data_IF_829143781948
#
_entry.id   IF_829143781948
#
_cell.length_a   1.000
_cell.length_b   1.000
_cell.length_c   1.000
_cell.angle_alpha   90.00
_cell.angle_beta   90.00
_cell.angle_gamma   90.00
#
_symmetry.space_group_name_H-M   'P 1'
#
loop_
_entity.id
_entity.type
_entity.pdbx_description
1 polymer ?
#
# COMPACT_ATOMS: atom_id res chain seq x y z
N UNK A 1 40.62 86.76 12.92
CA UNK A 1 39.43 86.36 11.67
C UNK A 1 40.23 84.69 11.15
N UNK A 2 39.46 83.83 11.33
CA UNK A 2 38.80 83.15 10.87
C UNK A 2 37.47 83.20 11.28
N UNK A 3 36.28 83.88 10.70
CA UNK A 3 34.87 83.75 11.47
C UNK A 3 34.52 82.41 11.02
N UNK A 4 35.33 81.63 10.38
CA UNK A 4 34.54 80.04 9.89
C UNK A 4 34.86 78.87 11.10
N UNK A 5 35.67 79.26 11.94
CA UNK A 5 36.30 78.54 13.33
C UNK A 5 35.13 78.78 14.30
N UNK A 6 34.46 79.87 14.53
CA UNK A 6 33.11 79.92 15.66
C UNK A 6 31.93 79.50 14.76
N UNK A 7 31.98 79.54 13.79
CA UNK A 7 30.63 78.80 12.76
C UNK A 7 30.78 77.61 12.96
N UNK A 8 31.80 76.78 12.70
CA UNK A 8 32.03 75.31 12.74
C UNK A 8 31.87 74.49 14.28
N UNK A 9 32.51 75.53 15.56
CA UNK A 9 32.11 75.09 16.83
C UNK A 9 30.73 75.42 17.16
N UNK A 10 29.95 76.08 16.44
CA UNK A 10 28.61 76.44 17.10
C UNK A 10 27.95 75.42 16.03
N UNK A 11 28.10 75.13 14.94
CA UNK A 11 27.00 73.98 13.84
C UNK A 11 27.21 72.47 14.73
N UNK A 12 28.68 72.83 15.32
CA UNK A 12 28.60 71.19 15.74
C UNK A 12 28.33 70.65 17.17
N UNK A 13 27.92 72.11 17.75
CA UNK A 13 26.63 72.21 18.78
C UNK A 13 25.43 71.74 18.53
N UNK A 14 25.05 72.53 17.59
CA UNK A 14 23.69 72.54 17.29
C UNK A 14 23.23 71.11 16.49
N UNK A 15 24.04 70.74 16.06
CA UNK A 15 23.81 69.11 15.55
C UNK A 15 24.06 68.12 16.31
N UNK A 16 24.66 68.11 17.67
CA UNK A 16 24.55 67.60 18.84
C UNK A 16 23.48 67.50 19.88
N UNK A 17 22.36 68.91 19.58
CA UNK A 17 21.46 68.82 20.30
C UNK A 17 20.06 68.40 19.55
N UNK A 18 20.52 68.08 18.60
CA UNK A 18 19.30 67.23 17.64
C UNK A 18 19.29 65.60 17.39
N UNK A 19 20.44 65.44 17.72
CA UNK A 19 20.75 63.66 17.59
C UNK A 19 20.36 62.79 18.80
N UNK A 20 20.04 63.94 19.86
CA UNK A 20 19.71 63.21 21.50
C UNK A 20 18.10 63.27 21.47
N UNK A 21 17.46 63.21 20.32
CA UNK A 21 15.95 63.55 20.05
C UNK A 21 15.89 62.30 18.97
N UNK A 22 16.27 61.53 18.33
CA UNK A 22 15.84 60.64 17.64
C UNK A 22 15.95 59.08 18.41
N UNK A 23 16.45 58.80 19.63
CA UNK A 23 16.17 57.63 20.70
C UNK A 23 14.98 57.22 21.28
N UNK A 24 13.80 58.03 20.42
CA UNK A 24 12.34 57.45 21.02
C UNK A 24 11.74 56.98 20.26
N UNK A 25 11.73 56.50 19.34
CA UNK A 25 11.75 55.76 18.04
C UNK A 25 12.55 54.00 17.45
N UNK A 26 13.34 53.23 18.44
CA UNK A 26 13.42 52.15 18.22
C UNK A 26 12.30 51.54 18.33
N UNK A 27 11.96 50.94 17.54
CA UNK A 27 11.14 49.67 17.36
C UNK A 27 11.02 48.80 18.37
N UNK A 28 10.54 48.73 19.69
CA UNK A 28 10.69 48.24 20.75
C UNK A 28 10.07 46.57 20.34
N UNK A 29 11.55 45.55 20.47
CA UNK A 29 11.22 44.38 19.83
C UNK A 29 10.16 44.13 20.15
N UNK A 30 9.17 43.89 19.44
CA UNK A 30 8.05 42.87 19.55
C UNK A 30 7.99 41.76 20.70
N UNK A 31 8.01 41.91 21.80
CA UNK A 31 7.91 40.86 23.03
C UNK A 31 7.35 40.39 22.60
N UNK A 32 7.92 38.66 21.82
CA UNK A 32 7.42 37.42 20.80
C UNK A 32 6.37 37.16 21.43
N UNK A 33 4.80 37.75 21.31
CA UNK A 33 3.67 37.42 21.62
C UNK A 33 3.65 36.49 22.47
N UNK A 34 3.33 36.52 23.80
CA UNK A 34 3.13 34.94 24.43
C UNK A 34 2.33 34.25 24.22
N UNK A 35 0.73 34.51 23.87
CA UNK A 35 -0.12 33.76 23.31
C UNK A 35 0.70 32.68 22.03
N UNK A 36 1.77 33.07 21.36
CA UNK A 36 1.97 32.60 19.93
C UNK A 36 3.16 31.66 20.58
N UNK A 37 4.23 31.44 21.54
CA UNK A 37 4.69 30.25 22.00
C UNK A 37 3.71 29.34 22.57
N UNK A 38 2.77 29.48 23.19
CA UNK A 38 1.74 28.77 23.89
C UNK A 38 0.87 27.75 22.98
N UNK A 39 0.43 28.90 21.42
CA UNK A 39 -0.39 28.41 20.40
C UNK A 39 0.55 26.93 19.46
N UNK A 40 1.74 27.16 19.72
CA UNK A 40 2.68 26.38 19.19
C UNK A 40 2.76 25.43 19.69
N UNK A 41 3.26 25.39 20.86
CA UNK A 41 2.93 24.11 21.68
C UNK A 41 1.68 23.48 22.19
N UNK A 42 1.04 24.10 21.78
CA UNK A 42 -0.09 23.33 22.35
C UNK A 42 -0.82 22.55 20.78
N UNK A 43 -0.69 23.39 19.47
CA UNK A 43 -0.59 22.62 18.41
C UNK A 43 0.51 21.59 18.42
N UNK A 44 1.50 21.63 18.50
CA UNK A 44 2.46 20.56 18.58
C UNK A 44 2.12 19.15 19.22
N UNK A 45 1.57 19.27 20.79
CA UNK A 45 0.61 18.51 21.72
C UNK A 45 -0.09 17.69 20.62
N UNK A 46 -1.36 18.66 20.47
CA UNK A 46 -1.93 18.41 19.28
C UNK A 46 -1.87 17.17 18.46
N UNK A 47 -1.12 17.79 17.66
CA UNK A 47 -0.70 16.78 16.44
C UNK A 47 0.30 15.39 17.21
N UNK A 48 1.15 15.39 18.33
CA UNK A 48 1.70 14.27 18.79
C UNK A 48 0.03 13.09 19.30
N UNK A 49 -0.93 14.07 19.74
CA UNK A 49 -1.78 12.85 20.41
C UNK A 49 -2.60 12.37 19.14
N UNK A 50 -3.00 13.33 18.02
CA UNK A 50 -3.61 12.91 16.93
C UNK A 50 -2.74 11.42 15.84
N UNK A 51 -1.60 12.11 15.79
CA UNK A 51 -0.89 10.67 15.22
C UNK A 51 -0.46 9.53 16.14
N UNK A 52 -0.95 9.62 17.53
CA UNK A 52 -0.52 8.57 18.61
C UNK A 52 -1.96 7.42 18.13
N UNK A 53 -3.21 8.56 18.75
CA UNK A 53 -4.61 8.01 18.24
C UNK A 53 -4.51 7.22 16.83
N UNK A 54 -4.47 8.00 15.29
CA UNK A 54 -3.93 7.52 14.66
C UNK A 54 -3.39 6.12 14.43
N UNK A 55 -2.47 5.92 14.77
CA UNK A 55 -1.58 4.94 14.48
C UNK A 55 -2.04 3.84 15.33
N UNK A 56 -2.35 3.87 16.51
CA UNK A 56 -3.89 3.21 17.46
C UNK A 56 -4.41 2.58 16.28
N UNK A 57 -4.92 2.94 16.34
CA UNK A 57 -6.44 2.87 15.35
C UNK A 57 -5.77 1.96 14.16
N UNK A 58 -5.18 2.85 13.07
CA UNK A 58 -4.93 1.89 12.07
C UNK A 58 -3.68 0.92 12.34
N UNK A 59 -3.35 0.48 13.62
CA UNK A 59 -2.73 -1.02 13.75
C UNK A 59 -3.82 -1.91 14.65
N UNK A 60 -5.23 -1.22 15.14
CA UNK A 60 -5.94 -2.54 15.41
C UNK A 60 -6.73 -2.90 14.32
N UNK A 61 -6.87 -1.49 13.48
CA UNK A 61 -7.65 -2.33 11.56
C UNK A 61 -6.56 -3.22 10.97
N UNK A 62 -5.27 -2.98 10.79
CA UNK A 62 -4.30 -4.10 10.09
C UNK A 62 -4.56 -5.63 10.79
N UNK A 63 -4.41 -5.36 12.52
CA UNK A 63 -4.87 -6.78 12.85
C UNK A 63 -6.24 -7.62 12.48
N UNK A 64 -7.13 -6.81 12.63
CA UNK A 64 -8.63 -6.95 12.10
C UNK A 64 -8.31 -8.08 10.57
N UNK A 65 -7.77 -6.78 9.57
CA UNK A 65 -7.68 -7.42 8.46
C UNK A 65 -6.95 -8.75 8.80
N UNK A 66 -5.34 -9.30 9.11
CA UNK A 66 -4.70 -10.16 9.25
C UNK A 66 -5.88 -11.88 9.72
N UNK A 67 -6.52 -10.98 10.53
CA UNK A 67 -7.53 -12.28 10.96
C UNK A 67 -8.59 -12.29 9.79
N UNK A 68 -8.81 -11.98 9.35
CA UNK A 68 -10.20 -11.93 8.10
C UNK A 68 -9.25 -12.58 7.22
N UNK A 69 -7.96 -12.50 7.00
CA UNK A 69 -7.02 -13.39 5.68
C UNK A 69 -6.52 -14.23 6.07
N UNK A 70 -6.95 -14.66 7.30
CA UNK A 70 -6.60 -15.87 7.91
C UNK A 70 -7.23 -17.08 7.72
N UNK A 71 -8.85 -16.33 7.75
CA UNK A 71 -9.74 -17.56 7.15
C UNK A 71 -9.73 -17.49 6.40
N UNK A 72 -9.64 -16.44 5.18
CA UNK A 72 -9.63 -16.66 3.83
C UNK A 72 -8.90 -17.00 2.87
N UNK A 73 -7.50 -17.83 3.65
CA UNK A 73 -6.83 -18.76 3.04
C UNK A 73 -6.88 -20.16 3.57
N UNK A 74 -7.66 -20.21 4.95
CA UNK A 74 -8.41 -21.51 5.18
C UNK A 74 -9.00 -21.97 4.16
N UNK A 75 -10.66 -20.90 3.96
CA UNK A 75 -11.41 -21.16 3.03
C UNK A 75 -11.14 -21.29 1.66
N UNK A 76 -10.05 -20.78 1.17
CA UNK A 76 -9.57 -21.15 -0.47
C UNK A 76 -8.47 -21.87 -0.48
N UNK A 77 -8.30 -22.33 0.54
CA UNK A 77 -7.38 -24.23 0.03
C UNK A 77 -8.04 -24.88 0.40
N UNK A 78 -9.36 -24.72 1.01
CA UNK A 78 -10.53 -25.86 1.00
C UNK A 78 -10.61 -25.97 -0.20
N UNK A 79 -11.24 -24.66 -0.99
CA UNK A 79 -11.56 -24.55 -1.76
C UNK A 79 -10.89 -25.29 -3.21
N UNK A 80 -10.12 -24.49 -3.29
CA UNK A 80 -8.54 -25.48 -4.12
C UNK A 80 -8.67 -26.56 -4.03
N UNK A 81 -8.74 -27.63 -2.97
CA UNK A 81 -8.63 -29.12 -2.57
C UNK A 81 -10.17 -29.66 -3.48
N UNK A 82 -11.26 -28.65 -3.24
CA UNK A 82 -12.48 -29.64 -3.61
C UNK A 82 -12.55 -29.43 -4.57
N UNK A 83 -12.09 -28.11 -5.37
CA UNK A 83 -12.02 -28.06 -6.79
C UNK A 83 -10.86 -29.12 -7.86
N UNK A 84 -9.86 -29.20 -6.94
CA UNK A 84 -8.72 -30.15 -7.47
C UNK A 84 -9.21 -31.69 -7.34
N UNK A 85 -10.50 -31.82 -6.53
CA UNK A 85 -10.99 -33.45 -6.44
C UNK A 85 -12.39 -33.11 -7.32
N UNK A 86 -12.60 -32.00 -7.84
CA UNK A 86 -14.15 -32.65 -8.79
C UNK A 86 -13.24 -32.51 -10.05
N UNK A 87 -12.49 -31.94 -10.64
CA UNK A 87 -12.13 -31.72 -11.85
C UNK A 87 -11.17 -33.10 -12.13
N UNK A 88 -10.88 -33.90 -10.73
CA UNK A 88 -9.68 -35.15 -10.95
C UNK A 88 -10.82 -36.19 -11.03
N UNK A 89 -12.15 -35.93 -10.53
CA UNK A 89 -13.08 -37.18 -10.71
C UNK A 89 -13.80 -36.57 -12.02
N UNK A 90 -13.83 -35.75 -12.88
CA UNK A 90 -14.69 -35.36 -14.44
C UNK A 90 -13.68 -35.99 -15.19
N UNK A 91 -13.51 -37.38 -15.74
CA UNK A 91 -12.77 -37.57 -16.81
C UNK A 91 -13.73 -37.67 -17.99
N UNK A 92 -14.30 -36.31 -18.73
CA UNK A 92 -15.30 -36.46 -19.90
C UNK A 92 -14.40 -37.07 -21.21
N UNK A 93 -13.37 -36.95 -20.66
CA UNK A 93 -12.39 -37.69 -22.11
C UNK A 93 -12.50 -39.14 -21.56
N UNK A 94 -13.06 -39.93 -22.28
CA UNK A 94 -13.00 -41.72 -21.82
C UNK A 94 -11.49 -42.33 -22.18
N UNK A 95 -10.18 -41.22 -22.82
CA UNK A 95 -9.28 -41.79 -23.05
C UNK A 95 -8.09 -41.56 -22.23
N UNK A 96 -8.10 -40.33 -21.43
CA UNK A 96 -7.08 -40.02 -19.87
C UNK A 96 -7.88 -40.85 -18.66
N UNK A 97 -6.46 -41.92 -18.36
CA UNK A 97 -6.76 -41.64 -16.88
C UNK A 97 -7.12 -40.90 -15.61
N UNK A 98 -7.39 -40.80 -14.92
CA UNK A 98 -7.58 -39.88 -13.46
C UNK A 98 -6.39 -39.33 -13.23
N UNK A 99 -5.77 -38.32 -13.85
CA UNK A 99 -4.45 -37.95 -12.68
C UNK A 99 -4.58 -37.51 -11.72
N UNK A 100 -3.64 -37.52 -10.67
CA UNK A 100 -3.48 -37.33 -9.30
C UNK A 100 -2.99 -35.78 -9.25
N UNK A 101 -2.55 -35.32 -10.35
CA UNK A 101 -1.95 -33.81 -10.84
C UNK A 101 -2.51 -32.62 -10.18
N UNK A 102 -3.77 -32.42 -10.56
CA UNK A 102 -4.31 -31.03 -9.56
C UNK A 102 -4.51 -30.70 -8.28
N UNK A 103 -4.67 -32.37 -7.46
CA UNK A 103 -4.95 -32.50 -6.03
C UNK A 103 -3.44 -32.52 -5.65
N UNK A 104 -2.24 -32.86 -6.08
CA UNK A 104 -0.63 -32.83 -5.92
C UNK A 104 -0.41 -30.93 -5.93
N UNK A 105 -0.92 -30.56 -6.95
CA UNK A 105 -0.19 -28.94 -7.46
C UNK A 105 -1.39 -28.08 -6.49
N UNK A 106 -2.38 -28.89 -6.06
CA UNK A 106 -3.89 -27.45 -5.48
C UNK A 106 -2.20 -28.11 -3.49
N UNK A 107 -1.99 -29.11 -3.44
CA UNK A 107 -1.54 -29.39 -1.92
C UNK A 107 0.03 -28.56 -1.98
N UNK A 108 0.79 -29.20 -2.99
CA UNK A 108 2.29 -28.57 -3.01
C UNK A 108 2.01 -26.75 -3.29
N UNK A 109 1.58 -26.36 -3.68
CA UNK A 109 1.36 -24.63 -4.12
C UNK A 109 0.78 -24.17 -2.94
N UNK A 110 -0.92 -24.87 -2.65
CA UNK A 110 -1.65 -24.48 -1.72
C UNK A 110 -1.34 -24.40 -0.49
N UNK A 111 -0.46 -25.33 -0.19
CA UNK A 111 -0.05 -25.59 0.86
C UNK A 111 1.01 -24.18 1.60
N UNK A 112 2.15 -24.23 1.09
CA UNK A 112 3.04 -22.70 1.41
C UNK A 112 2.34 -21.68 1.26
N UNK A 113 1.61 -21.45 -0.03
CA UNK A 113 0.70 -20.29 -0.05
C UNK A 113 -0.64 -19.79 1.13
N UNK A 114 -0.54 -20.78 2.02
CA UNK A 114 -1.43 -20.72 3.02
C UNK A 114 -0.53 -20.57 4.03
N UNK A 115 0.45 -21.76 4.73
CA UNK A 115 1.15 -21.48 6.04
C UNK A 115 1.81 -20.61 6.33
N UNK A 116 2.59 -19.90 5.11
CA UNK A 116 3.40 -19.28 5.24
C UNK A 116 2.63 -17.69 5.57
N UNK A 117 2.02 -16.89 4.84
CA UNK A 117 1.10 -15.83 5.39
C UNK A 117 0.26 -16.02 6.60
N UNK A 118 -0.18 -17.17 6.80
CA UNK A 118 -1.21 -17.42 8.20
C UNK A 118 -0.10 -17.59 9.28
N UNK A 119 0.95 -17.97 9.16
CA UNK A 119 1.64 -17.85 10.42
C UNK A 119 2.71 -16.40 10.87
N UNK A 120 2.46 -15.88 9.48
CA UNK A 120 3.28 -14.67 9.55
C UNK A 120 1.96 -13.75 9.84
N UNK A 121 1.14 -13.85 10.06
CA UNK A 121 -0.31 -13.38 10.77
C UNK A 121 -0.63 -13.45 12.18
N UNK A 122 -0.24 -15.33 12.58
CA UNK A 122 -0.15 -15.34 14.20
C UNK A 122 0.87 -14.61 14.76
N UNK A 123 2.00 -14.64 14.16
CA UNK A 123 3.41 -14.04 14.99
C UNK A 123 3.59 -12.99 15.55
N UNK A 124 3.56 -11.97 13.81
CA UNK A 124 3.99 -10.84 13.65
C UNK A 124 1.88 -9.84 13.19
N UNK A 125 1.41 -9.89 13.81
CA UNK A 125 -0.13 -8.95 13.60
C UNK A 125 0.38 -7.66 13.28
N UNK A 126 -0.51 -6.89 11.66
CA UNK A 126 -0.27 -5.18 12.00
C UNK A 126 1.10 -5.34 11.12
N UNK A 127 1.90 -6.23 11.20
CA UNK A 127 3.31 -6.10 11.17
C UNK A 127 3.44 -5.41 9.11
N UNK A 128 4.53 -4.81 8.51
CA UNK A 128 4.63 -4.28 7.87
C UNK A 128 5.01 -5.72 6.48
N UNK A 129 5.71 -6.52 6.92
CA UNK A 129 5.95 -7.40 6.09
C UNK A 129 5.22 -8.58 6.00
N UNK A 130 3.96 -8.79 7.11
CA UNK A 130 2.48 -9.52 7.30
C UNK A 130 2.47 -9.05 5.87
N UNK A 131 1.67 -7.63 5.55
CA UNK A 131 0.80 -7.60 4.93
C UNK A 131 1.14 -7.47 3.14
N UNK A 132 2.64 -7.40 3.47
CA UNK A 132 3.48 -7.14 2.07
C UNK A 132 3.18 -8.71 1.57
N UNK A 133 3.25 -9.94 2.39
CA UNK A 133 3.43 -11.42 2.11
C UNK A 133 2.03 -11.58 1.93
N UNK A 134 1.09 -11.23 2.32
CA UNK A 134 -0.36 -11.55 2.32
C UNK A 134 -0.88 -11.30 0.97
N UNK A 135 -0.49 -9.58 0.54
CA UNK A 135 -0.84 -8.98 -0.75
C UNK A 135 0.02 -10.34 -2.36
N UNK A 136 1.45 -10.70 -2.42
CA UNK A 136 1.93 -11.16 -2.68
C UNK A 136 1.16 -12.34 -2.87
N UNK A 137 0.80 -13.52 -2.18
CA UNK A 137 0.19 -14.73 -1.51
C UNK A 137 -1.04 -14.65 -2.54
N UNK A 138 -2.22 -13.24 -2.40
CA UNK A 138 -3.61 -13.62 -2.69
C UNK A 138 -3.51 -13.49 -4.28
N UNK A 139 -2.47 -12.65 -4.96
CA UNK A 139 -2.42 -12.42 -6.25
C UNK A 139 -1.27 -14.06 -6.20
N UNK A 140 -1.02 -14.99 -5.95
CA UNK A 140 -0.55 -16.24 -6.56
C UNK A 140 -1.65 -17.52 -6.46
N UNK A 141 -2.24 -16.45 -5.27
CA UNK A 141 -3.79 -17.53 -4.95
C UNK A 141 -4.65 -17.34 -6.22
N UNK A 142 -5.01 -16.26 -6.91
CA UNK A 142 -5.68 -16.18 -8.05
C UNK A 142 -4.87 -16.83 -9.27
N UNK A 143 -3.74 -16.79 -9.32
CA UNK A 143 -3.05 -17.67 -10.46
C UNK A 143 -3.47 -19.26 -9.95
N UNK A 144 -3.46 -19.76 -8.78
CA UNK A 144 -2.91 -21.07 -8.56
C UNK A 144 -4.47 -21.60 -9.34
N UNK A 145 -5.85 -21.00 -8.34
CA UNK A 145 -7.41 -21.24 -8.71
C UNK A 145 -7.69 -20.86 -10.64
N UNK A 146 -6.79 -20.14 -10.93
CA UNK A 146 -7.36 -20.17 -12.34
C UNK A 146 -6.75 -21.61 -13.43
N UNK A 147 -5.50 -21.49 -12.71
CA UNK A 147 -4.81 -22.63 -13.24
C UNK A 147 -5.64 -24.28 -12.84
N UNK A 148 -6.07 -24.28 -11.86
CA UNK A 148 -6.57 -25.58 -11.48
C UNK A 148 -8.36 -25.53 -12.03
N UNK A 149 -8.78 -24.09 -11.80
CA UNK A 149 -10.21 -24.13 -13.12
C UNK A 149 -10.28 -24.43 -14.46
N UNK A 150 -9.18 -25.09 -15.07
CA UNK A 150 -8.51 -24.71 -16.64
C UNK A 150 -8.78 -23.73 -17.57
N UNK A 151 -7.99 -22.56 -16.60
CA UNK A 151 -8.09 -20.68 -17.40
C UNK A 151 -9.66 -20.29 -17.52
N UNK A 152 -10.64 -20.80 -16.62
CA UNK A 152 -11.88 -20.18 -16.72
C UNK A 152 -12.00 -18.99 -16.10
N UNK A 153 -13.32 -17.92 -17.25
CA UNK A 153 -12.67 -16.58 -17.18
C UNK A 153 -13.60 -15.68 -15.93
N UNK A 154 -13.96 -16.48 -15.38
CA UNK A 154 -14.88 -17.00 -13.92
C UNK A 154 -13.94 -16.45 -12.58
N UNK A 155 -12.99 -17.53 -12.53
CA UNK A 155 -11.96 -17.99 -11.57
C UNK A 155 -10.60 -16.36 -11.92
N UNK A 156 -10.86 -15.44 -12.97
CA UNK A 156 -9.54 -14.20 -12.65
C UNK A 156 -10.66 -13.53 -11.89
N UNK A 157 -11.86 -13.16 -11.96
CA UNK A 157 -12.52 -12.25 -10.55
C UNK A 157 -11.64 -12.79 -9.34
N UNK A 158 -11.49 -13.67 -8.72
CA UNK A 158 -10.70 -13.77 -7.49
C UNK A 158 -9.94 -12.52 -7.22
N UNK A 159 -8.76 -12.10 -8.35
CA UNK A 159 -8.20 -11.21 -7.97
C UNK A 159 -8.43 -9.86 -7.53
N UNK A 160 -9.78 -9.83 -8.15
CA UNK A 160 -10.30 -7.99 -7.98
C UNK A 160 -11.23 -8.43 -6.36
N UNK A 161 -11.60 -9.39 -6.16
CA UNK A 161 -12.12 -9.64 -4.71
C UNK A 161 -10.78 -9.52 -3.71
N UNK A 162 -10.05 -10.33 -4.07
CA UNK A 162 -8.11 -9.68 -3.62
C UNK A 162 -7.87 -8.80 -3.35
N UNK A 163 -8.12 -7.36 -4.11
CA UNK A 163 -7.58 -6.61 -3.66
C UNK A 163 -8.64 -5.41 -3.14
N UNK A 164 -9.56 -5.70 -3.14
CA UNK A 164 -10.66 -5.26 -2.49
C UNK A 164 -10.55 -6.01 -0.96
N UNK A 165 -10.39 -6.98 -0.86
CA UNK A 165 -9.79 -7.68 0.75
C UNK A 165 -8.79 -6.75 1.32
N UNK A 166 -7.74 -6.63 0.08
CA UNK A 166 -6.37 -6.33 0.78
C UNK A 166 -6.70 -4.69 1.23
N UNK A 167 -7.44 -3.78 0.84
CA UNK A 167 -7.42 -2.48 0.83
C UNK A 167 -7.93 -2.13 2.54
N UNK A 168 -8.56 -3.74 3.05
CA UNK A 168 -8.56 -3.45 4.07
C UNK A 168 -7.60 -3.15 5.08
N UNK A 169 -6.06 -3.14 4.88
CA UNK A 169 -5.03 -3.04 5.77
C UNK A 169 -4.66 -1.50 5.43
N UNK A 170 -5.49 -0.35 4.71
CA UNK A 170 -5.50 0.74 4.49
C UNK A 170 -4.08 0.97 4.47
N UNK A 171 -3.35 0.68 3.44
CA UNK A 171 -1.94 1.20 3.73
C UNK A 171 -1.79 0.65 1.43
N UNK A 172 -1.47 1.78 1.44
CA UNK A 172 -1.36 1.76 -0.50
C UNK A 172 -0.32 0.88 -1.08
N UNK A 173 0.48 0.86 -0.27
CA UNK A 173 2.12 0.05 -0.74
C UNK A 173 1.53 -1.37 -0.71
N UNK A 174 0.30 -1.98 -0.03
CA UNK A 174 -0.11 -3.38 0.14
C UNK A 174 -0.39 -3.58 -1.46
N UNK A 175 -1.82 -2.59 -1.91
CA UNK A 175 -2.37 -2.57 -3.49
C UNK A 175 -1.26 -2.36 -4.46
N UNK A 176 -0.32 -1.37 -4.08
CA UNK A 176 0.81 -1.74 -4.94
C UNK A 176 1.66 -2.30 -5.41
N UNK A 177 1.68 -3.53 -3.95
CA UNK A 177 2.52 -4.53 -4.31
C UNK A 177 1.66 -5.71 -4.85
N UNK A 178 0.08 -5.82 -4.65
CA UNK A 178 -0.21 -6.76 -5.28
C UNK A 178 -0.89 -6.54 -6.80
N UNK A 179 -0.63 -5.40 -7.33
CA UNK A 179 -0.53 -5.33 -8.72
C UNK A 179 0.58 -5.23 -9.13
N UNK A 180 2.04 -5.14 -8.86
CA UNK A 180 3.42 -5.24 -9.49
C UNK A 180 3.02 -6.83 -9.53
N UNK A 181 3.10 -7.52 -8.33
CA UNK A 181 2.50 -8.74 -8.62
C UNK A 181 1.96 -9.61 -9.63
N UNK A 182 1.03 -9.30 -9.76
CA UNK A 182 -0.07 -9.61 -11.06
C UNK A 182 0.42 -9.59 -12.30
N UNK A 183 0.84 -8.56 -12.67
CA UNK A 183 1.68 -7.41 -13.47
C UNK A 183 2.78 -8.78 -13.49
N UNK A 184 3.51 -9.37 -13.06
CA UNK A 184 4.68 -9.96 -12.75
C UNK A 184 4.15 -11.61 -13.18
N UNK A 185 3.72 -11.65 -12.21
CA UNK A 185 3.10 -13.37 -12.40
C UNK A 185 2.32 -13.57 -13.82
N UNK A 186 1.47 -12.86 -14.16
CA UNK A 186 0.82 -12.51 -15.87
C UNK A 186 2.25 -13.11 -16.89
N UNK A 187 2.92 -12.15 -17.09
CA UNK A 187 4.10 -11.82 -18.17
C UNK A 187 4.98 -13.58 -17.78
N UNK A 188 5.40 -14.31 -16.65
CA UNK A 188 6.40 -15.15 -16.31
C UNK A 188 5.28 -15.97 -17.04
N UNK A 189 3.88 -16.27 -16.83
CA UNK A 189 2.83 -17.09 -17.35
C UNK A 189 3.37 -17.33 -18.35
N UNK A 190 3.35 -15.88 -19.76
CA UNK A 190 3.51 -15.87 -21.04
C UNK A 190 4.61 -16.40 -21.39
N UNK A 191 5.83 -16.40 -20.49
CA UNK A 191 7.10 -16.79 -21.04
C UNK A 191 7.65 -18.44 -21.08
N UNK A 192 6.72 -19.67 -20.00
CA UNK A 192 7.41 -20.50 -19.82
C UNK A 192 5.97 -21.35 -19.08
N UNK A 193 4.98 -21.08 -18.60
CA UNK A 193 4.12 -22.11 -18.00
C UNK A 193 3.04 -22.14 -18.85
N UNK A 194 2.74 -23.99 -19.58
CA UNK A 194 1.98 -24.07 -20.02
C UNK A 194 0.28 -23.56 -19.48
N UNK A 195 -0.34 -22.98 -20.27
CA UNK A 195 -1.64 -22.67 -20.22
C UNK A 195 -2.72 -23.85 -20.51
N UNK A 196 -3.58 -24.44 -19.85
CA UNK A 196 -4.51 -25.26 -19.87
C UNK A 196 -5.64 -24.50 -20.78
N UNK A 197 -5.96 -24.76 -21.97
CA UNK A 197 -6.69 -23.89 -23.10
C UNK A 197 -6.41 -22.76 -23.86
N UNK A 198 -4.60 -22.48 -24.28
CA UNK A 198 -3.74 -21.39 -24.77
C UNK A 198 -4.44 -21.16 -26.32
N UNK A 199 -5.52 -21.58 -26.65
CA UNK A 199 -6.18 -21.29 -27.95
C UNK A 199 -6.22 -19.28 -28.24
N UNK A 200 -6.11 -18.31 -27.16
CA UNK A 200 -6.53 -17.32 -27.37
C UNK A 200 -5.01 -16.78 -27.16
N UNK A 201 -4.44 -16.19 -28.56
CA UNK A 201 -3.45 -16.06 -28.83
C UNK A 201 -3.69 -14.33 -29.27
N UNK A 202 -4.07 -13.65 -28.40
CA UNK A 202 -3.57 -12.21 -27.75
C UNK A 202 -2.28 -11.49 -28.50
N UNK A 203 -1.90 -10.62 -28.92
CA UNK A 203 -0.49 -10.05 -28.91
C UNK A 203 0.41 -10.29 -27.78
N UNK A 204 1.50 -10.32 -27.71
CA UNK A 204 2.26 -10.70 -26.08
C UNK A 204 1.96 -9.51 -25.49
N UNK A 205 2.20 -8.84 -26.24
CA UNK A 205 2.11 -7.07 -25.26
C UNK A 205 0.80 -6.53 -24.59
N UNK A 206 -0.15 -6.92 -25.91
CA UNK A 206 -2.13 -5.82 -25.51
C UNK A 206 -2.08 -6.73 -24.48
N UNK A 207 -2.24 -7.88 -23.89
CA UNK A 207 -2.41 -8.36 -22.99
C UNK A 207 -2.15 -7.92 -21.21
N UNK A 208 -1.10 -7.58 -21.02
CA UNK A 208 -0.21 -7.15 -20.06
C UNK A 208 -0.58 -5.60 -19.87
N UNK A 209 -0.82 -4.83 -21.01
CA UNK A 209 -1.13 -3.52 -20.92
C UNK A 209 -2.68 -3.10 -20.46
N UNK A 210 -3.19 -4.36 -21.00
CA UNK A 210 -4.62 -4.58 -20.14
C UNK A 210 -5.20 -4.47 -18.67
N UNK A 211 -4.27 -5.49 -18.61
CA UNK A 211 -4.27 -6.20 -16.89
C UNK A 211 -3.68 -4.77 -16.35
N UNK A 212 -2.57 -4.62 -16.66
CA UNK A 212 -2.27 -3.50 -15.80
C UNK A 212 -3.00 -1.92 -15.40
N UNK A 213 -3.77 -1.94 -16.71
CA UNK A 213 -4.98 -1.13 -16.78
C UNK A 213 -5.85 -1.07 -15.63
N UNK A 214 -6.51 -2.51 -16.04
CA UNK A 214 -7.76 -2.85 -15.08
C UNK A 214 -7.38 -3.19 -13.59
N UNK A 215 -5.92 -3.85 -13.43
CA UNK A 215 -5.66 -3.44 -11.92
C UNK A 215 -5.34 -2.17 -11.46
N UNK A 216 -4.83 -0.90 -12.22
CA UNK A 216 -4.09 -0.26 -11.77
C UNK A 216 -5.44 0.83 -11.47
N UNK A 217 -6.30 0.72 -12.37
CA UNK A 217 -7.93 1.37 -12.31
C UNK A 217 -8.40 0.95 -10.89
N UNK A 218 -8.58 -0.46 -10.31
CA UNK A 218 -9.14 -0.57 -9.22
C UNK A 218 -8.33 0.17 -7.99
N UNK A 219 -6.95 -0.23 -8.25
CA UNK A 219 -6.33 0.09 -6.83
C UNK A 219 -6.23 1.57 -6.97
N UNK A 220 -6.34 2.06 -8.02
CA UNK A 220 -6.83 3.97 -7.57
C UNK A 220 -7.77 4.49 -7.11
N UNK A 221 -9.04 3.17 -7.50
CA UNK A 221 -10.26 3.78 -6.89
C UNK A 221 -10.24 3.39 -5.35
N UNK A 222 -9.63 2.32 -4.66
CA UNK A 222 -9.34 1.62 -3.57
C UNK A 222 -8.51 2.05 -2.95
N UNK A 223 -7.58 3.24 -3.06
CA UNK A 223 -6.63 4.26 -2.30
C UNK A 223 -7.48 5.09 -1.91
N UNK A 224 -8.53 5.50 -3.01
CA UNK A 224 -9.07 6.91 -2.90
C UNK A 224 -10.35 6.88 -1.56
N UNK A 225 -10.92 5.26 -1.77
CA UNK A 225 -12.07 5.08 -0.88
C UNK A 225 -12.01 4.72 0.68
#
# INVERSE_FOLDING_TARGET
MSKNQEADALAGRALASHLGTLEVMRPTPLAAEPGRQDSKLLDAALESRVRWLLSEYLSAVRRRADGLCIWLMGGQWLFALALAVVTSAHPWDWRLRPSPEPLWVALLLGGPLCIIPVTLALVRPGAVVTRQVMAVTQVLWSVLLVHLSGARLETHFHVFGSLALLSFYRDPRVLLTAGVTAVVAHVLRGIGWPEPGATFSGAPGWSVLELAFWVGLVDGVLVLA
#
